data_IF_505979862389
#
_entry.id   IF_505979862389
#
_cell.length_a   1.000
_cell.length_b   1.000
_cell.length_c   1.000
_cell.angle_alpha   90.00
_cell.angle_beta   90.00
_cell.angle_gamma   90.00
#
_symmetry.space_group_name_H-M   'P 1'
#
loop_
_entity.id
_entity.type
_entity.pdbx_description
1 polymer ?
#
# COMPACT_ATOMS: atom_id res chain seq x y z
N UNK A 1 -0.37 37.32 -11.30
CA UNK A 1 -1.75 37.27 -10.10
C UNK A 1 -2.86 35.91 -11.63
N UNK A 2 -2.29 36.16 -12.72
CA UNK A 2 -3.24 35.25 -13.67
C UNK A 2 -3.17 33.63 -13.49
N UNK A 3 -1.90 33.38 -13.16
CA UNK A 3 -1.13 31.77 -13.80
C UNK A 3 -2.05 31.14 -12.65
N UNK A 4 -1.61 31.67 -10.82
CA UNK A 4 -2.21 30.75 -9.57
C UNK A 4 -3.66 30.42 -9.88
N UNK A 5 -4.31 31.58 -9.94
CA UNK A 5 -6.35 31.05 -10.21
C UNK A 5 -6.69 30.31 -11.50
N UNK A 6 -5.50 29.68 -12.48
CA UNK A 6 -6.21 28.88 -13.39
C UNK A 6 -5.40 27.33 -12.93
N UNK A 7 -4.44 27.80 -12.04
CA UNK A 7 -4.08 26.16 -11.43
C UNK A 7 -5.14 25.66 -10.54
N UNK A 8 -5.40 26.71 -9.47
CA UNK A 8 -6.46 26.58 -8.52
C UNK A 8 -7.62 25.79 -9.09
N UNK A 9 -8.24 26.51 -10.07
CA UNK A 9 -9.55 25.94 -10.69
C UNK A 9 -9.33 24.64 -11.20
N UNK A 10 -8.19 24.16 -11.61
CA UNK A 10 -7.91 23.08 -12.51
C UNK A 10 -8.03 21.97 -10.84
N UNK A 11 -7.64 22.12 -10.16
CA UNK A 11 -7.35 21.36 -8.95
C UNK A 11 -8.62 21.25 -8.27
N UNK A 12 -9.50 22.26 -8.50
CA UNK A 12 -10.67 22.19 -7.60
C UNK A 12 -11.73 21.35 -8.74
N UNK A 13 -11.35 21.34 -9.82
CA UNK A 13 -12.41 20.52 -10.82
C UNK A 13 -11.68 19.08 -11.21
N UNK A 14 -10.44 18.89 -10.74
CA UNK A 14 -9.82 17.51 -10.91
C UNK A 14 -10.62 16.82 -9.60
N UNK A 15 -10.78 17.87 -8.43
CA UNK A 15 -10.78 16.95 -6.96
C UNK A 15 -12.37 16.39 -6.92
N UNK A 16 -13.03 17.60 -7.60
CA UNK A 16 -15.15 17.43 -8.03
C UNK A 16 -15.08 16.01 -8.17
N UNK A 17 -14.07 15.57 -9.93
CA UNK A 17 -14.12 14.56 -10.77
C UNK A 17 -13.98 13.58 -9.91
N UNK A 18 -12.56 13.26 -9.68
CA UNK A 18 -12.63 12.44 -8.44
C UNK A 18 -13.51 12.14 -7.68
N UNK A 19 -14.34 13.07 -6.46
CA UNK A 19 -14.95 12.50 -5.76
C UNK A 19 -16.44 12.41 -5.98
N UNK A 20 -17.09 12.82 -7.47
CA UNK A 20 -18.03 12.38 -8.33
C UNK A 20 -17.65 10.68 -8.86
N UNK A 21 -17.08 10.48 -9.70
CA UNK A 21 -16.50 8.86 -9.78
C UNK A 21 -16.04 8.01 -8.33
N UNK A 22 -15.64 8.57 -7.34
CA UNK A 22 -15.14 8.13 -5.78
C UNK A 22 -13.70 7.58 -5.62
N UNK A 23 -13.37 8.11 -6.95
CA UNK A 23 -11.83 7.55 -6.83
C UNK A 23 -10.89 8.34 -6.28
N UNK A 24 -10.55 8.31 -5.05
CA UNK A 24 -9.54 8.70 -4.11
C UNK A 24 -8.77 9.53 -5.33
N UNK A 25 -7.90 10.64 -4.82
CA UNK A 25 -7.13 11.80 -5.34
C UNK A 25 -6.28 12.42 -4.67
N UNK A 26 -5.58 12.94 -4.88
CA UNK A 26 -4.49 13.98 -3.60
C UNK A 26 -5.67 15.03 -3.67
N UNK A 27 -5.57 15.97 -4.94
CA UNK A 27 -6.78 16.79 -5.12
C UNK A 27 -8.09 16.83 -4.12
N UNK A 28 -8.46 15.64 -4.23
CA UNK A 28 -10.07 15.31 -3.31
C UNK A 28 -9.56 14.98 -1.68
N UNK A 29 -8.43 14.32 -1.71
CA UNK A 29 -7.75 14.56 0.00
C UNK A 29 -7.35 15.77 0.67
N UNK A 30 -7.24 16.36 -0.43
CA UNK A 30 -6.25 18.10 0.22
C UNK A 30 -7.68 18.77 0.55
N UNK A 31 -8.81 18.72 -0.28
CA UNK A 31 -10.03 19.56 -0.02
C UNK A 31 -11.06 19.19 0.78
N UNK A 32 -10.91 17.77 1.13
CA UNK A 32 -12.22 17.39 2.59
C UNK A 32 -11.64 16.98 3.23
N UNK A 33 -10.14 16.45 3.13
CA UNK A 33 -9.16 16.13 4.85
C UNK A 33 -9.83 14.71 5.00
N UNK A 34 -9.55 14.15 6.31
CA UNK A 34 -10.24 13.22 6.98
C UNK A 34 -10.45 13.66 8.34
N UNK A 35 -11.51 12.23 8.53
CA UNK A 35 -12.92 12.72 10.04
C UNK A 35 -12.00 11.64 11.09
N UNK A 36 -11.13 11.08 10.63
CA UNK A 36 -10.52 9.87 11.37
C UNK A 36 -9.22 9.94 12.42
N UNK A 37 -9.55 11.10 13.29
CA UNK A 37 -8.53 11.23 14.22
C UNK A 37 -7.44 10.20 14.78
N UNK A 38 -8.31 8.91 15.16
CA UNK A 38 -7.89 8.23 16.02
C UNK A 38 -6.71 7.21 15.36
N UNK A 39 -7.30 6.99 13.95
CA UNK A 39 -6.49 5.80 12.64
C UNK A 39 -5.45 6.89 12.17
N UNK A 40 -5.14 8.33 12.28
CA UNK A 40 -4.12 9.43 12.13
C UNK A 40 -3.07 9.21 13.20
N UNK A 41 -4.05 9.61 14.31
CA UNK A 41 -2.78 9.28 15.59
C UNK A 41 -2.08 8.20 15.68
N UNK A 42 -2.59 6.73 15.72
CA UNK A 42 -2.05 5.54 15.64
C UNK A 42 -1.01 5.39 14.51
N UNK A 43 -1.69 6.47 12.85
CA UNK A 43 -0.42 5.95 12.13
C UNK A 43 0.76 6.97 12.63
N UNK A 44 0.43 8.06 12.89
CA UNK A 44 1.59 9.12 13.21
C UNK A 44 2.79 8.10 14.64
N UNK A 45 1.97 8.03 14.81
CA UNK A 45 3.10 6.68 16.15
C UNK A 45 3.55 5.78 15.50
N UNK A 46 2.77 5.03 14.37
CA UNK A 46 3.37 4.32 13.71
C UNK A 46 4.85 4.64 12.94
N UNK A 47 4.73 5.91 12.19
CA UNK A 47 6.03 6.34 11.32
C UNK A 47 7.26 7.03 12.56
N UNK A 48 6.82 7.26 13.45
CA UNK A 48 8.21 7.80 14.69
C UNK A 48 8.79 6.42 15.02
N UNK A 49 8.25 5.52 14.88
CA UNK A 49 9.02 4.26 15.47
C UNK A 49 9.63 3.40 14.29
N UNK A 50 9.32 4.09 12.75
CA UNK A 50 10.11 3.40 11.89
C UNK A 50 11.54 3.75 11.92
N UNK A 51 12.45 2.45 11.99
CA UNK A 51 13.81 1.92 12.01
C UNK A 51 14.39 2.05 13.75
N UNK A 52 13.50 2.20 14.55
CA UNK A 52 14.17 1.61 15.83
C UNK A 52 13.56 0.29 16.49
N UNK A 53 14.71 -0.42 16.97
CA UNK A 53 14.22 -1.99 17.43
C UNK A 53 13.25 -1.32 18.57
N UNK A 54 12.73 -0.61 18.98
CA UNK A 54 11.77 -0.39 20.60
C UNK A 54 10.29 -0.88 19.86
N UNK A 55 10.26 -1.09 18.43
CA UNK A 55 8.66 -1.29 17.70
C UNK A 55 9.00 -2.96 18.17
N UNK A 56 7.83 -3.20 19.85
CA UNK A 56 7.92 -4.60 20.24
C UNK A 56 6.42 -4.89 19.68
N UNK A 57 5.46 -4.41 18.67
CA UNK A 57 4.28 -4.34 18.55
C UNK A 57 3.62 -4.30 17.42
N UNK A 58 3.48 -4.06 16.57
CA UNK A 58 2.81 -3.71 15.29
C UNK A 58 3.81 -2.96 14.37
N UNK A 59 4.22 -3.71 13.37
CA UNK A 59 4.69 -2.73 12.16
C UNK A 59 3.58 -2.38 10.95
N UNK A 60 2.32 -2.75 11.20
CA UNK A 60 1.27 -1.99 10.03
C UNK A 60 -0.32 -1.75 11.12
N UNK A 61 -0.97 -0.95 10.04
CA UNK A 61 -2.21 -1.02 10.56
C UNK A 61 -3.43 -1.73 9.79
N UNK A 62 -4.05 -1.85 10.69
CA UNK A 62 -5.33 -2.72 10.12
C UNK A 62 -6.74 -1.81 9.69
N UNK A 63 -7.06 -1.05 9.09
CA UNK A 63 -8.31 -1.04 8.78
C UNK A 63 -9.49 -1.58 8.22
N UNK A 64 -10.33 -1.11 9.24
CA UNK A 64 -11.73 -1.96 8.54
C UNK A 64 -12.86 -0.97 8.16
N UNK A 65 -13.56 -0.98 7.47
CA UNK A 65 -15.08 -0.63 6.99
C UNK A 65 -15.56 -0.93 6.30
N UNK A 66 -17.04 -0.83 6.35
CA UNK A 66 -18.60 -1.53 5.23
C UNK A 66 -17.58 -0.96 3.68
N UNK A 67 -18.43 -1.54 2.19
CA UNK A 67 -18.37 -0.36 1.13
C UNK A 67 -18.33 0.48 1.42
N UNK A 68 -17.88 1.43 0.63
CA UNK A 68 -17.84 2.88 0.68
C UNK A 68 -17.72 3.44 1.74
N UNK A 69 -17.42 3.18 2.88
CA UNK A 69 -16.86 3.97 4.26
C UNK A 69 -15.93 5.02 4.13
N UNK A 70 -14.99 4.63 2.90
CA UNK A 70 -13.98 5.76 2.67
C UNK A 70 -12.61 5.35 2.88
N UNK A 71 -12.61 3.85 3.12
CA UNK A 71 -11.04 3.25 3.21
C UNK A 71 -10.10 3.69 2.33
N UNK A 72 -10.52 3.64 1.33
CA UNK A 72 -9.47 4.29 0.33
C UNK A 72 -9.23 5.31 -0.15
N UNK A 73 -9.89 6.60 1.03
CA UNK A 73 -9.72 8.13 0.87
C UNK A 73 -9.29 8.21 2.20
N UNK A 74 -9.39 7.53 3.40
CA UNK A 74 -8.64 7.65 4.27
C UNK A 74 -7.06 6.95 4.30
N UNK A 75 -6.63 5.87 3.45
CA UNK A 75 -5.47 5.66 2.94
C UNK A 75 -4.82 6.61 1.89
N UNK A 76 -5.28 7.24 0.99
CA UNK A 76 -4.99 8.29 0.41
C UNK A 76 -4.95 9.99 1.25
N UNK A 77 -5.27 9.78 2.42
CA UNK A 77 -4.51 11.07 3.09
C UNK A 77 -3.75 10.65 4.24
N UNK A 78 -3.51 8.66 4.59
CA UNK A 78 -1.98 8.89 5.23
C UNK A 78 -1.07 8.83 4.64
N UNK A 79 -1.34 8.20 2.89
CA UNK A 79 -0.05 8.49 2.31
C UNK A 79 0.37 9.78 1.90
N UNK A 80 -0.56 10.67 1.90
CA UNK A 80 -0.26 12.19 1.96
C UNK A 80 0.59 12.80 3.24
N UNK A 81 0.41 12.03 4.25
CA UNK A 81 0.80 12.78 5.60
C UNK A 81 2.56 11.80 5.58
N UNK A 82 2.67 10.62 5.02
CA UNK A 82 3.71 9.64 4.71
C UNK A 82 4.69 10.74 3.80
N UNK A 83 4.38 11.16 2.73
CA UNK A 83 5.04 11.94 1.58
C UNK A 83 5.52 12.94 1.94
N UNK A 84 4.45 14.28 2.79
CA UNK A 84 5.33 14.88 3.86
C UNK A 84 6.19 14.99 4.80
N UNK A 85 6.08 13.81 5.79
CA UNK A 85 7.18 13.33 6.11
C UNK A 85 8.59 12.25 5.92
N UNK A 86 8.31 12.71 4.04
CA UNK A 86 9.93 12.15 3.38
C UNK A 86 9.45 10.43 3.07
N UNK A 87 8.58 9.80 3.56
CA UNK A 87 8.18 8.52 3.60
C UNK A 87 8.36 8.52 1.82
N UNK A 88 8.65 7.25 1.28
CA UNK A 88 8.57 6.70 -0.03
C UNK A 88 7.39 5.98 -0.49
N UNK A 89 6.17 6.17 -0.82
CA UNK A 89 5.14 5.35 -0.51
C UNK A 89 4.41 4.36 -1.77
N UNK A 90 4.11 3.50 -1.55
CA UNK A 90 3.58 2.52 -2.94
C UNK A 90 2.19 2.01 -2.37
N UNK A 91 1.11 1.77 -3.02
CA UNK A 91 0.11 1.46 -3.09
C UNK A 91 0.06 0.16 -4.03
N UNK A 92 -1.04 -1.08 -3.73
CA UNK A 92 -1.00 -2.31 -3.95
C UNK A 92 -2.60 -2.73 -3.53
N UNK A 93 -2.86 -3.15 -4.80
CA UNK A 93 -4.44 -3.15 -5.02
C UNK A 93 -4.41 -4.74 -4.90
N UNK A 94 -5.06 -5.42 -4.28
CA UNK A 94 -5.32 -6.88 -3.82
C UNK A 94 -6.10 -7.48 -5.27
N UNK A 95 -5.48 -8.42 -6.05
CA UNK A 95 -6.72 -8.95 -6.98
C UNK A 95 -6.10 -10.46 -7.48
N UNK A 96 -6.79 -10.35 -8.38
CA UNK A 96 -6.26 -11.35 -9.14
C UNK A 96 -4.80 -11.79 -9.54
N UNK A 97 -4.79 -10.61 -10.40
CA UNK A 97 -3.03 -10.43 -10.78
C UNK A 97 -1.86 -10.06 -9.93
N UNK A 98 -2.22 -9.45 -8.63
CA UNK A 98 -1.54 -9.03 -7.29
C UNK A 98 -2.26 -9.69 -6.23
N UNK A 99 -2.05 -11.01 -6.12
CA UNK A 99 -2.74 -11.87 -4.78
C UNK A 99 -1.88 -11.80 -3.89
N UNK A 100 -2.19 -11.42 -2.55
CA UNK A 100 -1.55 -11.11 -1.38
C UNK A 100 -0.52 -12.44 -0.90
N UNK A 101 -1.27 -13.48 -1.48
CA UNK A 101 -0.26 -14.55 -1.45
C UNK A 101 1.31 -14.82 -2.20
N UNK A 102 1.72 -13.99 -2.84
CA UNK A 102 2.10 -14.04 -3.99
C UNK A 102 3.40 -12.67 -3.92
N UNK A 103 4.58 -12.91 -2.75
CA UNK A 103 5.37 -11.47 -3.05
C UNK A 103 5.63 -11.51 -3.92
N UNK A 104 6.15 -11.87 -5.35
CA UNK A 104 6.88 -10.84 -6.25
C UNK A 104 5.91 -10.63 -6.77
N UNK A 105 4.38 -10.80 -7.19
CA UNK A 105 3.42 -10.25 -7.53
C UNK A 105 3.44 -8.75 -6.97
N UNK A 106 3.18 -8.87 -5.39
CA UNK A 106 2.94 -7.89 -4.70
C UNK A 106 3.97 -6.67 -4.88
N UNK A 107 5.73 -7.45 -4.79
CA UNK A 107 6.69 -6.53 -4.61
C UNK A 107 6.42 -5.89 -6.04
N UNK A 108 6.14 -6.37 -7.27
CA UNK A 108 6.68 -6.06 -8.09
C UNK A 108 5.30 -4.80 -8.64
N UNK A 109 3.85 -4.76 -7.94
CA UNK A 109 3.15 -3.56 -8.08
C UNK A 109 3.53 -2.81 -7.16
N UNK A 110 4.22 -3.07 -6.04
CA UNK A 110 4.85 -2.04 -5.30
C UNK A 110 5.26 -1.18 -5.36
N UNK A 111 6.64 -1.72 -6.34
CA UNK A 111 7.73 -1.16 -6.90
C UNK A 111 7.55 -0.10 -8.22
N UNK A 112 5.89 -0.46 -8.87
CA UNK A 112 5.65 0.07 -10.18
C UNK A 112 5.18 1.06 -9.66
N UNK A 113 4.21 1.23 -8.22
CA UNK A 113 3.64 1.80 -7.84
C UNK A 113 4.24 3.26 -6.44
N UNK A 114 5.26 3.06 -6.40
CA UNK A 114 6.38 3.76 -6.03
C UNK A 114 6.50 4.76 -6.04
N UNK A 115 6.34 6.04 -5.21
CA UNK A 115 5.93 7.40 -5.03
C UNK A 115 6.74 8.32 -4.31
N UNK A 116 7.73 8.83 -4.36
CA UNK A 116 8.84 9.40 -3.85
C UNK A 116 7.99 10.88 -3.21
N UNK A 117 8.51 11.83 -2.45
CA UNK A 117 7.98 12.80 -2.21
C UNK A 117 7.94 14.12 -3.32
N UNK A 118 9.04 13.58 -3.91
CA UNK A 118 9.17 14.80 -5.07
C UNK A 118 7.96 14.58 -6.37
N UNK A 119 6.98 13.59 -5.68
CA UNK A 119 6.32 12.95 -7.01
C UNK A 119 6.82 12.45 -7.94
N UNK A 120 8.23 12.00 -7.92
CA UNK A 120 8.69 11.67 -9.12
C UNK A 120 8.30 9.87 -9.17
N UNK A 121 8.21 9.21 -10.77
CA UNK A 121 7.81 8.04 -10.94
C UNK A 121 9.17 7.12 -11.12
N UNK A 122 9.44 5.84 -10.51
CA UNK A 122 10.21 5.52 -11.05
C UNK A 122 11.24 5.85 -9.29
N UNK A 123 10.87 5.64 -7.95
CA UNK A 123 11.39 5.88 -7.19
C UNK A 123 12.45 5.26 -6.98
N UNK A 124 13.08 4.05 -6.80
CA UNK A 124 13.93 2.87 -7.15
C UNK A 124 15.01 3.36 -8.11
N UNK A 125 15.00 3.88 -8.66
CA UNK A 125 15.85 4.18 -9.84
C UNK A 125 16.55 6.30 -9.44
N UNK A 126 15.17 6.52 -9.16
CA UNK A 126 15.31 7.73 -8.32
C UNK A 126 16.43 7.58 -7.28
N UNK A 127 15.86 6.66 -6.19
CA UNK A 127 16.72 6.39 -4.97
C UNK A 127 18.43 6.23 -5.35
N UNK A 128 17.89 5.04 -6.93
CA UNK A 128 19.70 4.62 -6.63
C UNK A 128 20.53 5.99 -6.99
N UNK A 129 20.09 6.67 -8.18
CA UNK A 129 20.85 8.21 -8.52
C UNK A 129 21.35 8.62 -7.48
N UNK A 130 20.31 9.00 -6.62
CA UNK A 130 20.19 9.94 -5.35
C UNK A 130 21.61 9.43 -3.94
N UNK A 131 21.92 7.99 -4.31
CA UNK A 131 23.39 7.34 -3.25
C UNK A 131 24.37 7.82 -3.55
N UNK A 132 24.63 8.06 -2.46
CA UNK A 132 26.71 9.02 -2.11
C UNK A 132 27.24 7.92 -1.89
N UNK A 133 28.00 7.19 -3.05
CA UNK A 133 29.29 5.91 -2.28
C UNK A 133 29.84 6.38 -1.39
N UNK A 134 30.23 7.57 -1.72
CA UNK A 134 31.28 8.33 -0.68
C UNK A 134 30.67 8.81 0.96
N UNK A 135 29.20 8.61 0.89
CA UNK A 135 28.48 8.60 2.37
C UNK A 135 28.48 8.09 3.22
N UNK A 136 28.56 8.08 4.50
CA UNK A 136 27.99 7.21 5.91
C UNK A 136 26.70 6.31 5.48
N UNK A 137 25.79 6.64 4.87
CA UNK A 137 24.34 5.47 4.81
C UNK A 137 24.53 4.92 3.61
N UNK A 138 25.45 5.29 2.48
CA UNK A 138 25.63 4.32 1.83
C UNK A 138 26.96 2.99 2.45
N UNK A 139 27.48 3.25 3.28
CA UNK A 139 28.68 2.75 3.65
C UNK A 139 27.71 1.64 4.57
N UNK A 140 27.00 2.04 5.59
CA UNK A 140 25.82 1.68 6.33
C UNK A 140 25.22 0.52 5.54
N UNK A 141 24.71 0.80 4.73
CA UNK A 141 24.13 0.07 3.63
C UNK A 141 24.49 -1.05 3.33
N UNK A 142 25.86 -0.72 2.46
CA UNK A 142 26.89 -2.04 2.08
C UNK A 142 27.26 -2.73 3.30
N UNK A 143 27.26 -2.53 4.45
CA UNK A 143 28.08 -3.22 6.13
C UNK A 143 26.67 -3.89 6.03
N UNK A 144 25.36 -3.74 5.96
CA UNK A 144 24.17 -4.19 6.61
C UNK A 144 24.36 -5.54 5.57
N UNK A 145 23.98 -5.35 4.12
CA UNK A 145 23.85 -6.01 3.08
C UNK A 145 24.96 -7.17 2.93
N UNK A 146 26.35 -6.50 3.32
CA UNK A 146 27.72 -7.52 3.50
C UNK A 146 27.49 -8.06 4.54
N UNK A 147 26.97 -7.95 5.76
CA UNK A 147 27.21 -8.56 7.08
C UNK A 147 27.04 -10.23 7.35
N UNK A 148 26.40 -11.04 6.56
CA UNK A 148 26.71 -12.79 6.72
C UNK A 148 25.22 -12.74 7.54
N UNK A 149 25.01 -11.45 8.23
CA UNK A 149 23.67 -11.81 9.30
C UNK A 149 22.57 -10.99 9.18
N UNK A 150 22.74 -10.29 7.65
CA UNK A 150 21.54 -9.65 6.83
C UNK A 150 20.45 -10.74 6.42
N UNK A 151 19.47 -10.43 6.12
CA UNK A 151 18.45 -11.58 6.07
C UNK A 151 17.98 -11.46 4.30
N UNK A 152 19.55 -11.11 3.11
CA UNK A 152 19.59 -10.92 2.42
C UNK A 152 20.44 -11.58 1.43
N UNK A 153 19.99 -12.15 0.05
CA UNK A 153 21.56 -12.71 -0.94
C UNK A 153 22.55 -11.74 -0.98
N UNK A 154 23.97 -12.72 -1.10
CA UNK A 154 25.01 -11.49 -1.49
C UNK A 154 25.36 -11.21 -2.83
N UNK A 155 24.01 -11.34 -3.51
CA UNK A 155 23.52 -10.21 -4.70
C UNK A 155 23.72 -9.01 -4.77
N UNK A 156 22.69 -8.94 -3.30
CA UNK A 156 22.46 -7.37 -2.76
C UNK A 156 23.72 -6.44 -2.37
N UNK A 157 24.73 -6.59 -1.98
CA UNK A 157 26.21 -6.32 -1.24
C UNK A 157 26.89 -6.25 -2.41
N UNK A 158 27.13 -7.24 -3.28
CA UNK A 158 27.53 -7.16 -4.45
C UNK A 158 27.04 -6.20 -5.74
N UNK A 159 26.42 -5.96 -5.74
CA UNK A 159 25.28 -5.64 -6.95
C UNK A 159 25.42 -3.87 -6.20
N UNK A 160 25.41 -3.64 -4.66
CA UNK A 160 25.98 -2.16 -4.11
C UNK A 160 26.94 -2.01 -4.67
N UNK A 161 28.08 -2.95 -4.02
CA UNK A 161 29.66 -2.34 -4.22
C UNK A 161 30.00 -2.51 -5.96
N UNK A 162 29.20 -2.84 -7.01
CA UNK A 162 29.10 -2.64 -8.55
C UNK A 162 29.04 -1.48 -9.05
N UNK A 163 27.53 -0.99 -8.45
CA UNK A 163 27.00 0.06 -9.04
C UNK A 163 27.96 1.37 -9.06
N UNK A 164 28.32 1.64 -8.70
CA UNK A 164 29.66 3.02 -8.68
C UNK A 164 30.18 3.10 -9.08
N UNK A 165 31.23 2.12 -9.82
CA UNK A 165 31.98 1.58 -11.30
C UNK A 165 31.19 1.38 -11.77
N UNK A 166 30.06 0.64 -11.99
CA UNK A 166 29.42 0.48 -13.25
C UNK A 166 28.35 1.70 -13.99
N UNK A 167 28.29 2.87 -13.00
CA UNK A 167 27.43 4.10 -13.48
C UNK A 167 28.42 4.67 -14.13
N UNK A 168 29.98 4.72 -14.28
CA UNK A 168 30.51 5.40 -14.97
C UNK A 168 31.56 4.69 -16.50
N UNK A 169 31.45 3.03 -16.56
CA UNK A 169 31.71 2.47 -17.41
C UNK A 169 30.71 1.40 -18.16
N UNK A 170 29.95 1.02 -17.87
CA UNK A 170 28.57 0.20 -18.13
C UNK A 170 27.32 0.62 -17.99
N UNK A 171 26.47 1.73 -18.85
CA UNK A 171 25.44 1.67 -18.40
C UNK A 171 24.12 0.72 -18.09
N UNK A 172 24.61 0.06 -19.37
CA UNK A 172 23.33 -1.07 -19.50
C UNK A 172 23.82 -2.26 -18.43
N UNK A 173 24.73 -2.52 -17.61
CA UNK A 173 24.56 -2.95 -16.92
C UNK A 173 24.20 -2.00 -15.21
N UNK A 174 24.18 -0.82 -15.30
CA UNK A 174 24.05 -0.07 -14.54
C UNK A 174 22.73 -0.06 -13.91
N UNK A 175 21.78 -0.32 -15.33
CA UNK A 175 20.32 -0.64 -15.63
C UNK A 175 20.04 -1.56 -15.06
N UNK A 176 20.40 -2.48 -15.48
CA UNK A 176 20.20 -4.17 -14.85
C UNK A 176 20.50 -4.42 -13.27
N UNK A 177 21.42 -4.07 -12.47
CA UNK A 177 21.16 -3.80 -11.63
C UNK A 177 20.10 -3.36 -10.69
N UNK A 178 19.59 -2.02 -11.13
CA UNK A 178 18.07 -1.33 -10.56
C UNK A 178 17.10 -2.25 -10.93
N UNK A 179 17.16 -2.34 -12.70
CA UNK A 179 15.99 -3.55 -12.55
C UNK A 179 16.11 -4.65 -11.72
N UNK A 180 17.04 -5.24 -11.42
CA UNK A 180 17.63 -6.46 -10.36
C UNK A 180 17.02 -5.78 -8.83
N UNK A 181 17.38 -4.90 -8.54
CA UNK A 181 16.31 -4.77 -7.05
C UNK A 181 14.82 -4.33 -7.25
N UNK A 182 14.44 -4.18 -8.63
CA UNK A 182 12.77 -4.00 -9.14
C UNK A 182 12.41 -5.16 -9.03
N UNK A 183 13.19 -6.24 -9.07
CA UNK A 183 12.05 -7.12 -9.04
C UNK A 183 13.04 -8.44 -9.99
N UNK A 184 13.55 -7.95 -11.42
CA UNK A 184 13.50 -8.74 -12.42
C UNK A 184 15.03 -9.36 -12.23
N UNK A 185 15.02 -10.14 -12.65
CA UNK A 185 16.39 -11.50 -12.75
C UNK A 185 17.51 -10.52 -12.97
N UNK A 186 18.73 -11.10 -12.44
CA UNK A 186 19.78 -10.47 -13.15
C UNK A 186 21.14 -12.20 -13.76
N UNK A 187 21.77 -12.53 -14.60
CA UNK A 187 22.51 -13.68 -14.70
C UNK A 187 23.41 -13.70 -14.03
N UNK A 188 23.65 -14.91 -13.32
CA UNK A 188 24.91 -15.02 -12.38
C UNK A 188 26.28 -14.97 -13.14
N UNK A 189 26.20 -15.07 -14.18
CA UNK A 189 27.32 -15.17 -15.16
C UNK A 189 27.65 -13.85 -15.46
N UNK A 190 26.91 -12.73 -15.42
CA UNK A 190 27.21 -10.74 -15.54
C UNK A 190 27.61 -10.45 -14.45
N UNK A 191 26.94 -10.94 -13.25
CA UNK A 191 27.50 -11.11 -11.95
C UNK A 191 28.56 -11.32 -11.51
N UNK A 192 29.31 -12.12 -12.10
CA UNK A 192 30.53 -12.70 -11.84
C UNK A 192 31.67 -12.77 -12.52
N UNK A 193 31.39 -11.78 -14.26
CA UNK A 193 32.04 -11.10 -15.02
C UNK A 193 32.40 -9.98 -14.64
N UNK A 194 31.44 -9.08 -13.83
CA UNK A 194 31.61 -7.77 -13.50
C UNK A 194 32.09 -7.70 -12.28
N UNK A 195 32.13 -8.58 -11.05
CA UNK A 195 33.15 -8.81 -9.97
C UNK A 195 34.46 -9.10 -10.23
N UNK A 196 34.50 -10.28 -11.02
CA UNK A 196 36.20 -10.05 -11.50
C UNK A 196 36.77 -8.92 -12.45
N UNK A 197 36.19 -7.99 -13.25
CA UNK A 197 36.07 -7.01 -13.78
C UNK A 197 36.74 -6.06 -12.49
N UNK A 198 35.75 -5.92 -11.21
CA UNK A 198 36.00 -5.29 -9.91
C UNK A 198 37.16 -5.30 -9.35
N UNK A 199 37.81 -6.57 -9.05
CA UNK A 199 38.51 -6.93 -8.49
C UNK A 199 38.04 -7.78 -7.14
N UNK A 200 36.66 -8.27 -7.28
CA UNK A 200 36.37 -8.70 -5.93
C UNK A 200 36.23 -10.04 -6.34
N UNK A 201 36.29 -10.75 -5.50
CA UNK A 201 36.49 -12.34 -4.90
C UNK A 201 35.44 -12.95 -5.93
N UNK A 202 35.13 -14.45 -6.35
CA UNK A 202 34.45 -15.19 -6.47
C UNK A 202 33.09 -15.67 -5.59
N UNK A 203 31.95 -14.59 -5.98
CA UNK A 203 30.92 -14.51 -4.99
C UNK A 203 30.66 -16.30 -5.46
N UNK A 204 29.89 -16.67 -4.27
CA UNK A 204 29.45 -17.89 -4.14
C UNK A 204 27.43 -17.83 -4.38
N UNK A 205 27.53 -17.34 -5.20
CA UNK A 205 25.78 -17.26 -5.49
C UNK A 205 24.95 -18.29 -5.86
N UNK A 206 24.51 -18.48 -4.81
CA UNK A 206 23.52 -20.12 -4.93
C UNK A 206 21.91 -19.66 -5.75
N UNK A 207 21.24 -20.57 -5.78
CA UNK A 207 20.16 -20.67 -6.75
C UNK A 207 19.01 -20.19 -5.36
N UNK A 208 18.14 -18.88 -5.54
CA UNK A 208 17.43 -18.50 -4.39
C UNK A 208 16.26 -18.92 -5.08
N UNK A 209 14.81 -19.36 -4.22
CA UNK A 209 13.52 -18.92 -5.09
C UNK A 209 12.83 -17.83 -4.95
N UNK A 210 12.09 -17.72 -6.42
CA UNK A 210 12.01 -16.08 -6.51
C UNK A 210 10.83 -15.31 -5.21
N UNK A 211 10.24 -16.31 -4.63
CA UNK A 211 9.11 -15.61 -3.58
C UNK A 211 10.06 -15.49 -2.71
N UNK A 212 11.43 -16.02 -1.95
CA UNK A 212 12.10 -15.50 -1.03
C UNK A 212 13.09 -14.47 -1.54
N UNK A 213 13.14 -14.77 -2.65
CA UNK A 213 14.11 -12.76 -3.48
C UNK A 213 13.26 -11.92 -3.32
N UNK A 214 11.94 -12.14 -3.26
CA UNK A 214 11.04 -10.99 -3.21
C UNK A 214 10.99 -10.45 -1.79
N UNK A 215 10.92 -11.43 -0.89
CA UNK A 215 10.69 -10.95 0.30
C UNK A 215 12.04 -10.35 0.68
N UNK A 216 13.68 -10.49 0.26
CA UNK A 216 14.54 -10.02 0.55
C UNK A 216 14.47 -8.74 -0.26
N UNK A 217 13.93 -8.66 -1.27
CA UNK A 217 14.18 -7.23 -1.89
C UNK A 217 13.13 -6.47 -1.26
N UNK A 218 12.17 -6.59 -0.43
CA UNK A 218 11.37 -5.86 0.12
C UNK A 218 12.29 -4.94 1.32
N UNK A 219 12.95 -5.58 1.98
CA UNK A 219 13.99 -5.64 3.33
C UNK A 219 15.09 -4.51 3.07
N UNK A 220 15.59 -4.81 1.63
CA UNK A 220 16.85 -4.02 0.64
C UNK A 220 16.57 -2.80 0.35
N UNK A 221 14.97 -2.51 -0.38
CA UNK A 221 14.87 -1.51 -0.91
C UNK A 221 14.18 -0.25 0.01
N UNK A 222 13.78 -0.88 1.50
CA UNK A 222 12.80 -0.23 2.26
C UNK A 222 14.39 0.32 3.05
N UNK A 223 15.88 0.06 3.13
CA UNK A 223 16.83 0.59 3.96
C UNK A 223 17.84 1.13 2.64
N UNK A 224 17.20 0.97 1.45
CA UNK A 224 17.80 1.59 0.26
C UNK A 224 17.25 3.03 0.48
N UNK A 225 15.94 3.14 0.40
CA UNK A 225 15.62 3.97 0.30
C UNK A 225 15.74 5.12 1.75
N UNK A 226 16.08 4.77 2.80
CA UNK A 226 16.56 5.58 3.78
C UNK A 226 18.28 5.98 3.32
N UNK A 227 18.90 4.90 2.69
CA UNK A 227 20.03 5.15 2.56
C UNK A 227 20.28 6.55 1.48
N UNK A 228 19.12 6.68 0.51
CA UNK A 228 19.20 7.61 -0.60
C UNK A 228 18.23 9.02 0.32
N UNK A 229 18.12 8.83 1.44
CA UNK A 229 17.98 10.24 2.18
C UNK A 229 16.09 10.51 2.28
N UNK A 230 15.12 9.09 2.55
CA UNK A 230 14.15 9.06 2.66
C UNK A 230 14.18 8.51 3.69
N UNK A 231 12.90 9.00 4.93
CA UNK A 231 12.36 8.23 6.44
C UNK A 231 12.27 6.73 6.23
N UNK A 232 11.96 5.98 5.24
CA UNK A 232 11.23 4.68 5.12
C UNK A 232 10.89 4.61 3.93
N UNK A 233 9.92 3.29 3.77
CA UNK A 233 9.01 2.96 2.59
C UNK A 233 7.93 2.56 3.68
N UNK A 234 6.56 2.52 2.97
CA UNK A 234 5.64 2.66 3.41
C UNK A 234 4.69 2.05 2.06
N UNK A 235 4.09 0.83 2.81
CA UNK A 235 2.71 0.26 1.70
C UNK A 235 1.37 0.28 2.13
N UNK A 236 0.99 0.81 1.29
CA UNK A 236 -0.75 0.41 1.71
C UNK A 236 -1.40 -0.53 0.52
N UNK A 237 -2.25 -1.04 0.89
CA UNK A 237 -2.79 -2.24 0.68
C UNK A 237 -4.26 -2.35 0.59
N UNK A 238 -4.99 -1.82 -0.25
CA UNK A 238 -6.44 -2.08 -0.98
C UNK A 238 -7.26 -2.71 -1.47
N UNK A 239 -8.49 -3.46 -0.79
CA UNK A 239 -9.35 -4.45 -1.45
C UNK A 239 -8.76 -6.11 -0.73
N UNK A 240 -8.08 -5.70 0.10
CA UNK A 240 -7.82 -7.08 1.08
C UNK A 240 -8.61 -7.89 1.56
N UNK A 241 -9.79 -7.63 1.59
CA UNK A 241 -11.08 -8.42 1.38
C UNK A 241 -11.21 -9.32 0.49
N UNK A 242 -10.55 -9.11 -0.60
CA UNK A 242 -10.53 -10.26 -2.35
C UNK A 242 -9.90 -11.69 -2.09
N UNK A 243 -9.21 -11.75 -0.96
CA UNK A 243 -8.24 -12.83 -0.21
C UNK A 243 -9.65 -14.19 -0.08
N UNK A 244 -10.54 -13.14 0.54
CA UNK A 244 -11.92 -14.07 0.71
C UNK A 244 -12.48 -14.66 -0.11
N UNK A 245 -12.29 -14.87 -1.47
CA UNK A 245 -12.34 -15.73 -2.74
C UNK A 245 -11.73 -16.57 -3.10
N UNK A 246 -10.31 -16.63 -2.91
CA UNK A 246 -9.11 -17.10 -3.21
C UNK A 246 -9.78 -18.82 -2.16
N UNK A 247 -8.83 -19.74 -2.98
CA UNK A 247 -9.09 -21.00 -2.80
C UNK A 247 -8.61 -21.55 -0.90
N UNK A 248 -8.68 -22.72 -0.83
CA UNK A 248 -8.83 -22.86 1.05
C UNK A 248 -7.16 -22.93 0.70
N UNK A 249 -6.08 -22.97 0.24
CA UNK A 249 -4.57 -22.71 0.38
C UNK A 249 -4.79 -21.81 0.62
N UNK A 250 -4.61 -20.69 -0.87
CA UNK A 250 -3.91 -19.66 -0.84
C UNK A 250 -4.84 -18.72 0.10
N UNK A 251 -5.88 -18.96 0.97
CA UNK A 251 -6.58 -17.97 1.59
C UNK A 251 -5.64 -18.56 2.70
N UNK A 252 -5.16 -18.79 3.44
CA UNK A 252 -4.53 -19.98 4.22
C UNK A 252 -2.80 -19.50 4.35
N UNK A 253 -2.68 -19.17 2.75
CA UNK A 253 -0.91 -18.34 2.34
C UNK A 253 -1.14 -16.54 2.61
N UNK A 254 -2.52 -16.34 2.39
CA UNK A 254 -2.71 -14.54 2.38
C UNK A 254 -2.67 -14.73 3.92
N UNK A 255 -3.62 -14.87 4.66
CA UNK A 255 -3.09 -15.12 6.12
C UNK A 255 -2.21 -15.51 6.81
N UNK A 256 -1.19 -15.95 6.16
CA UNK A 256 0.11 -16.24 6.87
C UNK A 256 1.34 -15.04 6.50
N UNK A 257 0.77 -14.43 5.00
CA UNK A 257 1.58 -12.87 4.37
C UNK A 257 0.85 -11.47 5.34
N UNK A 258 -0.50 -11.56 5.41
CA UNK A 258 -1.11 -10.21 6.23
C UNK A 258 -0.31 -10.57 7.62
N UNK A 259 -0.16 -11.57 8.56
CA UNK A 259 0.45 -11.93 9.97
C UNK A 259 2.20 -11.23 9.63
N UNK A 260 2.89 -11.44 8.41
CA UNK A 260 3.54 -10.75 8.52
C UNK A 260 4.00 -9.21 8.06
N UNK A 261 2.82 -8.86 7.10
CA UNK A 261 2.73 -6.95 7.15
C UNK A 261 2.50 -6.90 7.98
N UNK A 262 1.62 -7.50 9.21
CA UNK A 262 0.86 -6.60 10.28
C UNK A 262 2.35 -6.83 11.45
N UNK A 263 3.24 -7.25 11.19
CA UNK A 263 3.90 -7.99 12.90
C UNK A 263 5.46 -7.41 12.20
N UNK A 264 6.31 -7.16 13.44
CA UNK A 264 7.36 -6.70 12.48
C UNK A 264 8.41 -7.75 12.44
N UNK A 265 8.73 -8.02 11.26
CA UNK A 265 9.38 -9.32 10.37
C UNK A 265 10.75 -9.48 11.59
N UNK A 266 10.90 -11.32 11.63
CA UNK A 266 11.95 -11.41 12.48
C UNK A 266 13.09 -11.88 12.51
N UNK A 267 13.61 -11.58 11.26
CA UNK A 267 14.81 -11.75 10.56
C UNK A 267 15.28 -10.22 10.34
N UNK A 268 14.37 -9.09 10.35
CA UNK A 268 14.96 -7.75 10.33
C UNK A 268 13.75 -6.68 10.70
N UNK A 269 14.23 -7.31 12.40
CA UNK A 269 12.79 -6.09 12.91
C UNK A 269 13.24 -4.48 12.95
N UNK A 270 14.14 -4.06 12.61
CA UNK A 270 14.57 -2.59 12.47
C UNK A 270 14.53 -1.94 11.04
N UNK A 271 14.11 -2.99 10.35
CA UNK A 271 13.45 -2.46 8.57
C UNK A 271 12.30 -1.29 8.48
N UNK A 272 12.90 -0.64 7.62
CA UNK A 272 12.24 0.90 7.61
C UNK A 272 10.97 1.14 6.83
N UNK A 273 10.30 -0.25 7.13
CA UNK A 273 9.14 -0.58 6.18
C UNK A 273 7.99 -0.66 6.81
N UNK A 274 6.55 0.10 7.15
CA UNK A 274 5.49 0.45 7.59
C UNK A 274 4.29 -0.09 6.84
N UNK A 275 3.48 -0.92 6.82
CA UNK A 275 1.96 -1.33 6.07
C UNK A 275 1.09 -1.13 6.46
N UNK A 276 0.09 -0.30 5.37
CA UNK A 276 -0.95 0.28 5.79
C UNK A 276 -2.37 -0.87 5.01
N UNK A 277 -3.10 -2.06 5.55
CA UNK A 277 -3.48 -2.89 5.06
C UNK A 277 -5.39 -2.33 5.14
N UNK A 278 -6.35 -2.56 4.10
CA UNK A 278 -7.88 -1.99 3.85
C UNK A 278 -8.45 -3.18 4.04
N UNK A 279 -9.89 -3.58 4.67
CA UNK A 279 -10.49 -4.55 4.23
C UNK A 279 -11.67 -3.65 4.51
N UNK A 280 -12.85 -4.97 4.54
CA UNK A 280 -14.42 -4.90 4.93
C UNK A 280 -14.61 -5.49 6.07
N UNK A 281 -15.28 -4.78 6.74
CA UNK A 281 -15.79 -5.05 8.25
C UNK A 281 -16.62 -6.12 8.94
N UNK A 282 -16.84 -6.69 7.79
CA UNK A 282 -17.72 -7.49 7.76
C UNK A 282 -16.98 -9.08 7.26
N UNK A 283 -15.57 -9.08 7.08
CA UNK A 283 -15.06 -10.35 6.13
C UNK A 283 -14.61 -11.37 7.89
N UNK A 284 -14.64 -10.80 8.88
CA UNK A 284 -14.80 -12.12 9.75
C UNK A 284 -16.27 -12.91 10.22
N UNK A 285 -16.97 -12.56 10.03
CA UNK A 285 -17.98 -13.27 9.91
C UNK A 285 -18.62 -13.53 8.91
N UNK A 286 -18.26 -12.70 6.89
CA UNK A 286 -18.63 -13.46 6.25
C UNK A 286 -17.58 -14.92 5.76
N UNK A 287 -16.58 -14.29 5.92
CA UNK A 287 -15.49 -15.99 5.71
C UNK A 287 -14.40 -16.21 7.10
N UNK A 288 -14.11 -16.11 7.81
CA UNK A 288 -13.67 -16.78 8.85
C UNK A 288 -14.71 -17.47 9.81
N UNK A 289 -15.94 -16.87 9.78
CA UNK A 289 -17.15 -17.92 10.08
C UNK A 289 -17.64 -18.22 9.43
N UNK A 290 -18.35 -17.42 8.73
CA UNK A 290 -18.94 -18.69 7.70
C UNK A 290 -18.26 -19.52 6.51
N UNK A 291 -17.24 -19.62 6.42
CA UNK A 291 -16.17 -20.79 6.03
C UNK A 291 -15.41 -21.48 6.69
N UNK A 292 -16.08 -21.38 7.69
CA UNK A 292 -14.70 -21.88 9.02
C UNK A 292 -13.65 -22.22 8.94
N UNK A 293 -12.84 -20.79 8.48
CA UNK A 293 -11.44 -20.58 8.52
C UNK A 293 -10.53 -21.34 9.26
N UNK A 294 -10.72 -20.60 10.83
CA UNK A 294 -10.28 -20.74 12.02
C UNK A 294 -9.87 -22.42 12.16
N UNK A 295 -10.59 -22.65 11.88
CA UNK A 295 -10.20 -24.40 11.44
C UNK A 295 -9.78 -25.34 10.70
N UNK A 296 -10.54 -24.72 8.95
CA UNK A 296 -10.12 -25.65 7.88
C UNK A 296 -9.01 -25.36 7.39
N UNK A 297 -8.59 -24.22 7.52
CA UNK A 297 -7.36 -23.66 7.31
C UNK A 297 -6.16 -23.97 7.67
N UNK A 298 -6.34 -24.03 9.17
CA UNK A 298 -5.05 -24.64 9.85
C UNK A 298 -4.60 -26.28 9.57
N UNK A 299 -5.70 -26.92 9.55
CA UNK A 299 -6.07 -28.07 9.67
C UNK A 299 -5.41 -29.12 8.06
N UNK A 300 -5.64 -28.10 7.15
CA UNK A 300 -5.07 -28.39 5.73
C UNK A 300 -3.82 -27.88 5.29
N UNK A 301 -3.54 -26.87 5.96
CA UNK A 301 -1.92 -26.61 5.70
C UNK A 301 -0.98 -27.93 6.29
N UNK A 302 -1.77 -27.93 7.94
CA UNK A 302 -1.02 -29.13 8.46
C UNK A 302 -0.98 -30.33 7.56
N UNK A 303 -2.13 -30.82 6.91
CA UNK A 303 -1.91 -32.25 6.32
C UNK A 303 -0.99 -32.14 5.42
N UNK A 304 -0.53 -31.32 4.76
CA UNK A 304 0.99 -31.14 4.08
C UNK A 304 1.84 -31.74 4.63
N UNK A 305 2.32 -32.28 5.70
CA UNK A 305 3.21 -32.73 6.85
C UNK A 305 4.57 -32.64 6.88
N UNK A 306 4.82 -31.44 6.48
CA UNK A 306 6.49 -30.29 6.45
C UNK A 306 6.48 -29.33 7.33
N UNK A 307 7.29 -29.10 8.04
CA UNK A 307 8.04 -28.41 9.21
C UNK A 307 7.46 -26.42 8.52
N UNK A 308 7.65 -26.77 6.65
CA UNK A 308 7.38 -25.24 6.17
C UNK A 308 5.67 -25.15 6.47
N UNK A 309 5.15 -26.43 5.95
CA UNK A 309 3.56 -25.82 6.07
C UNK A 309 3.28 -25.31 8.32
N UNK A 310 3.95 -26.23 8.50
CA UNK A 310 3.39 -26.17 10.06
C UNK A 310 3.50 -24.68 10.41
N UNK A 311 4.53 -24.00 9.76
CA UNK A 311 4.91 -22.43 10.05
C UNK A 311 3.77 -21.89 9.20
N UNK A 312 3.69 -22.13 8.53
CA UNK A 312 2.19 -21.22 7.62
C UNK A 312 1.28 -21.39 7.95
N UNK A 313 0.77 -22.70 8.84
CA UNK A 313 -0.54 -22.49 9.53
C UNK A 313 -0.48 -21.88 11.01
N UNK A 314 0.59 -21.91 11.70
CA UNK A 314 0.66 -21.11 12.66
C UNK A 314 0.90 -19.53 12.06
N UNK A 315 1.36 -19.28 11.55
CA UNK A 315 1.20 -17.63 10.90
C UNK A 315 -0.34 -17.90 10.46
N UNK A 316 -1.00 -18.07 9.42
CA UNK A 316 -2.22 -18.19 8.99
C UNK A 316 -2.98 -17.68 10.63
N UNK A 317 -3.13 -18.70 11.72
CA UNK A 317 -3.97 -18.49 12.57
C UNK A 317 -3.52 -17.15 13.13
N UNK A 318 -2.55 -17.21 13.06
CA UNK A 318 -1.93 -15.07 13.87
C UNK A 318 -2.47 -14.47 13.05
N UNK A 319 -2.60 -14.43 11.49
CA UNK A 319 -3.40 -13.59 10.58
C UNK A 319 -4.58 -12.96 11.10
N UNK A 320 -5.62 -14.50 10.87
CA UNK A 320 -6.80 -14.03 11.65
C UNK A 320 -6.71 -13.97 12.67
N UNK A 321 -6.75 -14.04 14.06
CA UNK A 321 -6.45 -13.42 15.10
C UNK A 321 -6.57 -11.73 15.29
N UNK A 322 -5.64 -11.20 14.47
CA UNK A 322 -5.21 -10.05 14.00
C UNK A 322 -6.38 -9.00 12.87
N UNK A 323 -6.44 -10.08 12.00
CA UNK A 323 -8.24 -9.53 11.69
C UNK A 323 -9.26 -9.43 12.54
N UNK A 324 -9.51 -10.04 13.31
CA UNK A 324 -10.59 -10.03 14.87
C UNK A 324 -10.30 -9.49 15.60
N UNK A 325 -9.08 -9.29 15.94
CA UNK A 325 -8.55 -8.20 17.21
C UNK A 325 -7.79 -6.87 17.13
N UNK A 326 -7.46 -6.89 15.88
CA UNK A 326 -6.87 -5.44 15.77
C UNK A 326 -6.94 -4.63 14.66
N UNK A 327 -8.18 -4.60 13.81
CA UNK A 327 -8.70 -4.25 12.88
C UNK A 327 -9.44 -3.00 13.73
N UNK A 328 -8.43 -1.24 13.31
CA UNK A 328 -9.21 -0.65 13.49
C UNK A 328 -10.79 0.03 12.58
N UNK A 329 -11.94 0.32 13.32
CA UNK A 329 -13.24 0.41 12.48
C UNK A 329 -12.64 1.97 12.12
N UNK A 330 -13.31 2.01 10.45
CA UNK A 330 -13.26 3.41 10.31
C UNK A 330 -14.79 4.10 10.57
N UNK A 331 -14.47 5.27 11.54
CA UNK A 331 -15.81 5.66 12.09
C UNK A 331 -17.12 6.22 11.30
N UNK A 332 -18.34 5.78 11.02
CA UNK A 332 -19.07 6.73 10.42
C UNK A 332 -19.43 8.33 10.59
N UNK A 333 -19.15 9.25 9.65
CA UNK A 333 -19.56 10.38 9.69
C UNK A 333 -20.56 11.10 10.55
N UNK A 334 -20.13 12.07 11.58
CA UNK A 334 -21.06 12.92 12.58
C UNK A 334 -21.42 13.46 11.97
N UNK A 335 -22.81 14.37 12.52
CA UNK A 335 -23.63 15.36 11.84
C UNK A 335 -22.55 16.80 11.61
N UNK A 336 -21.61 17.04 12.25
CA UNK A 336 -21.01 18.17 12.31
C UNK A 336 -19.89 17.80 11.08
N UNK A 337 -19.05 16.37 11.31
CA UNK A 337 -18.69 15.86 10.27
C UNK A 337 -19.61 16.19 8.79
N UNK A 338 -20.66 15.76 8.64
CA UNK A 338 -20.99 15.95 7.32
C UNK A 338 -21.39 17.38 6.87
N UNK A 339 -22.08 18.18 8.02
CA UNK A 339 -22.05 19.66 7.75
C UNK A 339 -20.82 19.92 7.19
N UNK A 340 -19.52 19.79 7.78
CA UNK A 340 -18.08 20.21 7.36
C UNK A 340 -17.94 19.88 5.67
N UNK A 341 -17.97 18.74 5.38
CA UNK A 341 -17.99 17.72 4.19
C UNK A 341 -18.97 18.88 3.13
N UNK A 342 -20.16 18.86 3.41
CA UNK A 342 -20.81 19.82 2.75
C UNK A 342 -20.59 20.69 2.12
N UNK A 343 -20.15 21.78 3.47
CA UNK A 343 -19.85 23.13 3.14
C UNK A 343 -18.38 23.42 2.36
N UNK A 344 -17.37 22.35 2.58
CA UNK A 344 -15.99 22.10 1.75
C UNK A 344 -16.38 21.84 0.07
N UNK A 345 -16.99 20.88 0.36
CA UNK A 345 -17.56 20.46 -1.14
C UNK A 345 -18.11 21.70 -2.02
N UNK A 346 -19.12 22.20 -1.28
CA UNK A 346 -19.96 23.35 -2.07
C UNK A 346 -18.88 24.38 -2.40
N UNK A 347 -17.56 24.77 -1.54
CA UNK A 347 -16.97 25.74 -1.80
C UNK A 347 -16.14 25.22 -2.79
N UNK A 348 -15.85 24.04 -3.25
CA UNK A 348 -14.86 23.63 -4.21
C UNK A 348 -15.57 23.18 -5.53
N UNK A 349 -16.95 23.02 -5.56
CA UNK A 349 -17.97 23.33 -6.61
C UNK A 349 -18.13 24.39 -7.24
N UNK A 350 -18.48 25.42 -6.43
CA UNK A 350 -18.13 27.10 -7.00
C UNK A 350 -17.29 27.53 -7.60
N UNK A 351 -15.59 27.15 -6.75
CA UNK A 351 -14.41 27.44 -6.94
C UNK A 351 -14.06 26.29 -8.90
N UNK A 352 -14.81 25.56 -8.48
CA UNK A 352 -14.47 24.53 -10.16
C UNK A 352 -15.04 25.30 -11.04
N UNK A 353 -16.04 25.41 -11.17
CA UNK A 353 -17.15 26.21 -12.20
C UNK A 353 -17.07 27.38 -12.20
N UNK A 354 -17.63 27.69 -11.12
CA UNK A 354 -17.41 29.51 -11.19
C UNK A 354 -18.93 29.73 -11.19
N UNK A 355 -19.72 29.19 -10.41
CA UNK A 355 -20.90 29.76 -9.34
C UNK A 355 -21.38 29.42 -8.61
N UNK A 356 -22.52 29.93 -7.73
CA UNK A 356 -22.78 29.31 -6.72
C UNK A 356 -23.75 28.17 -6.50
N UNK A 357 -23.43 27.12 -6.13
CA UNK A 357 -24.45 26.24 -5.90
C UNK A 357 -25.73 26.41 -4.72
N UNK A 358 -26.68 26.11 -5.11
CA UNK A 358 -28.03 26.27 -4.32
C UNK A 358 -27.35 25.15 -3.50
N UNK A 359 -28.57 25.37 -2.46
CA UNK A 359 -28.38 24.74 -0.57
C UNK A 359 -29.50 23.49 -1.23
N UNK A 360 -28.91 22.50 -1.28
CA UNK A 360 -29.67 21.01 -1.13
C UNK A 360 -30.22 20.47 -0.05
N UNK A 361 -31.35 20.67 0.12
CA UNK A 361 -32.40 19.85 1.32
C UNK A 361 -32.86 18.87 0.82
N UNK A 362 -32.68 17.68 1.50
CA UNK A 362 -33.76 16.79 1.53
C UNK A 362 -32.75 15.03 1.55
N UNK A 363 -31.77 15.64 1.45
CA UNK A 363 -31.06 13.88 1.66
C UNK A 363 -30.86 13.79 3.05
N UNK A 364 -31.90 13.13 3.89
CA UNK A 364 -32.28 12.27 5.30
C UNK A 364 -31.04 12.20 5.62
N UNK A 365 -30.54 12.28 6.64
CA UNK A 365 -29.52 11.85 7.57
C UNK A 365 -29.78 10.25 8.07
N UNK A 366 -29.93 9.52 7.39
CA UNK A 366 -29.57 7.93 7.30
C UNK A 366 -28.52 7.02 7.77
N UNK A 367 -28.97 7.05 9.29
CA UNK A 367 -27.57 6.68 10.02
C UNK A 367 -26.91 5.21 9.62
N UNK A 368 -27.45 4.84 8.27
CA UNK A 368 -26.41 3.93 7.05
C UNK A 368 -25.90 4.14 6.16
N UNK A 369 -26.24 5.49 5.69
CA UNK A 369 -25.86 6.23 4.47
C UNK A 369 -24.18 6.76 4.38
N UNK A 370 -23.55 6.02 3.89
CA UNK A 370 -22.04 6.33 3.78
C UNK A 370 -21.46 7.73 3.28
N UNK A 371 -20.25 8.24 3.59
CA UNK A 371 -19.51 9.58 2.87
C UNK A 371 -19.84 9.51 1.71
N UNK A 372 -19.11 8.21 1.22
CA UNK A 372 -19.33 8.41 -0.35
C UNK A 372 -20.81 8.66 -1.19
N UNK A 373 -21.73 8.29 -0.43
CA UNK A 373 -22.88 8.34 -1.34
C UNK A 373 -23.50 9.75 -0.83
N UNK A 374 -23.04 10.29 0.46
CA UNK A 374 -23.45 12.19 0.34
C UNK A 374 -22.77 12.63 -0.55
N UNK A 375 -21.57 12.75 -0.64
CA UNK A 375 -20.50 13.48 -1.71
C UNK A 375 -20.69 13.19 -3.02
N UNK A 376 -21.51 11.68 -3.68
CA UNK A 376 -21.47 11.94 -4.69
C UNK A 376 -23.46 12.17 -5.51
N UNK A 377 -24.19 12.37 -4.38
CA UNK A 377 -25.79 12.89 -4.73
C UNK A 377 -25.11 14.47 -4.24
N UNK A 378 -24.33 14.70 -3.60
CA UNK A 378 -24.46 16.56 -3.60
C UNK A 378 -23.94 17.16 -4.87
N UNK A 379 -22.67 16.59 -5.53
CA UNK A 379 -22.28 16.74 -6.57
C UNK A 379 -23.61 16.32 -7.78
N UNK A 380 -23.73 15.57 -7.95
CA UNK A 380 -24.84 15.09 -8.80
C UNK A 380 -25.93 16.25 -8.84
N UNK A 381 -26.38 16.63 -7.84
CA UNK A 381 -27.47 17.84 -7.59
C UNK A 381 -27.21 18.69 -8.62
N UNK A 382 -26.37 19.58 -7.77
CA UNK A 382 -25.35 20.38 -8.13
C UNK A 382 -25.28 20.11 -10.19
N UNK A 383 -24.38 19.69 -10.03
CA UNK A 383 -24.57 19.64 -11.78
C UNK A 383 -25.50 19.36 -12.33
N UNK A 384 -26.65 19.33 -11.81
CA UNK A 384 -27.85 18.43 -12.71
C UNK A 384 -28.79 20.11 -12.56
N UNK A 385 -28.96 20.65 -11.23
CA UNK A 385 -29.36 22.11 -11.24
C UNK A 385 -28.47 23.49 -12.06
N UNK A 386 -27.06 22.88 -12.35
CA UNK A 386 -26.39 23.89 -13.13
C UNK A 386 -26.91 23.71 -14.31
N UNK A 387 -26.84 22.52 -14.80
CA UNK A 387 -27.22 22.34 -16.57
C UNK A 387 -28.81 22.51 -16.58
N UNK A 388 -29.76 22.36 -15.55
CA UNK A 388 -30.96 23.23 -16.01
C UNK A 388 -31.68 23.30 -14.54
N UNK A 389 -31.63 25.03 -14.57
CA UNK A 389 -31.45 25.47 -13.35
C UNK A 389 -33.49 25.30 -12.48
N UNK A 390 -34.27 24.68 -13.76
CA UNK A 390 -35.80 24.34 -12.81
C UNK A 390 -35.78 22.31 -12.43
N UNK A 391 -33.92 22.00 -12.13
CA UNK A 391 -34.04 20.67 -11.87
C UNK A 391 -34.31 20.50 -10.24
N UNK A 392 -35.73 19.27 -10.29
CA UNK A 392 -35.83 19.19 -8.57
C UNK A 392 -35.54 18.36 -8.40
N UNK A 393 -34.42 18.16 -6.90
CA UNK A 393 -33.63 17.03 -6.65
C UNK A 393 -34.16 16.07 -6.35
N UNK A 394 -34.12 14.54 -6.26
CA UNK A 394 -35.01 13.46 -5.83
C UNK A 394 -33.77 12.25 -5.78
N UNK A 395 -32.87 12.49 -5.05
CA UNK A 395 -31.97 11.55 -4.99
C UNK A 395 -31.96 10.47 -3.58
N UNK A 396 -32.10 8.95 -4.14
CA UNK A 396 -32.59 7.51 -3.39
C UNK A 396 -31.09 7.47 -3.25
N UNK A 397 -30.81 6.68 -1.78
CA UNK A 397 -29.20 6.07 -1.66
C UNK A 397 -29.89 4.67 -1.67
N UNK A 398 -28.91 3.75 -2.84
CA UNK A 398 -28.86 2.41 -2.86
C UNK A 398 -27.46 1.90 -2.25
N UNK A 399 -27.88 0.77 -1.46
CA UNK A 399 -26.77 -0.11 -0.28
C UNK A 399 -25.78 -0.96 -1.59
N UNK A 400 -24.51 -1.05 -1.71
CA UNK A 400 -23.72 -1.74 -1.96
C UNK A 400 -23.78 -2.84 -1.40
N UNK A 401 -23.13 -4.09 -1.81
CA UNK A 401 -22.47 -5.40 -1.10
C UNK A 401 -21.35 -5.51 -1.99
N UNK A 402 -20.79 -6.74 -1.23
CA UNK A 402 -19.72 -7.37 -1.67
C UNK A 402 -19.83 -9.29 -1.67
N UNK A 403 -19.31 -9.80 -2.80
CA UNK A 403 -19.82 -11.39 -2.61
C UNK A 403 -18.91 -12.15 -1.98
N UNK A 404 -18.16 -13.20 -1.12
CA UNK A 404 -17.38 -14.11 -1.50
C UNK A 404 -16.91 -15.05 -1.85
N UNK A 405 -17.79 -15.49 -2.67
CA UNK A 405 -17.99 -16.54 -3.55
C UNK A 405 -16.69 -16.81 -3.97
N UNK A 406 -16.36 -18.18 -3.93
CA UNK A 406 -15.14 -19.05 -4.95
C UNK A 406 -14.66 -18.52 -5.93
N UNK A 407 -13.80 -18.00 -6.71
CA UNK A 407 -13.39 -18.22 -7.91
C UNK A 407 -12.37 -19.38 -8.36
N UNK A 408 -13.05 -20.56 -8.77
CA UNK A 408 -11.89 -21.50 -9.86
C UNK A 408 -11.20 -20.75 -9.87
N UNK A 409 -11.20 -19.90 -11.20
CA UNK A 409 -10.38 -19.68 -11.73
C UNK A 409 -9.17 -18.93 -11.54
N UNK A 410 -8.98 -18.79 -9.97
CA UNK A 410 -7.86 -17.92 -8.97
C UNK A 410 -6.57 -18.90 -8.81
N UNK A 411 -7.29 -20.49 -9.46
CA UNK A 411 -5.73 -21.18 -9.04
C UNK A 411 -4.74 -20.82 -10.39
N UNK A 412 -3.77 -20.84 -9.74
CA UNK A 412 -2.69 -20.79 -10.85
C UNK A 412 -2.33 -22.00 -10.76
N UNK A 413 -2.37 -22.49 -11.93
CA UNK A 413 -1.58 -23.69 -13.15
C UNK A 413 -0.23 -23.80 -12.66
N UNK A 414 0.55 -23.45 -11.15
CA UNK A 414 1.46 -23.54 -10.86
C UNK A 414 2.18 -24.67 -10.06
N UNK A 415 2.67 -25.73 -10.61
CA UNK A 415 3.54 -26.80 -9.73
C UNK A 415 4.34 -26.47 -9.56
#
# INVERSE_FOLDING_TARGET
>A
MTVTRVDDRLSARRAVEALRSGVPSRDAVAALGSAQPEIEDRFLTLLDTVGTVRSTGHRGLLLGGGFGSGKSHAQEHLAHLALERGFVVSRVVISKETPLHDPAKVLRAAVESAVTPSGAVGAVAEAAASLDPGGPAYAELLRWAGSGHAPVDERFALTLSLLPRVQTSDDDFAEAIVRFWSGDPIPVADLRRQAKWAGEGRPALATVPLRELAVQRFRFLARLFVAAGYEGWLLFFDEVELIGRYTLLQRGRSYAELAGWLRPDQEDPAAPLVTVLAMTDDFDAAVLTAKNDREVVPAKLRAKQSTQWDEVAARAETGMRLIERDMVLLQPPDSAELDRAYRRLKALHSEAFGWDPPDVAGLERLTATRMRQYVRAWINEWDLVRLDPAFVPQTEAVPLGVTYEEQPELEDDGG
#
